data_IF_157754417535
#
_entry.id   IF_157754417535
#
_cell.length_a   1.000
_cell.length_b   1.000
_cell.length_c   1.000
_cell.angle_alpha   90.00
_cell.angle_beta   90.00
_cell.angle_gamma   90.00
#
_symmetry.space_group_name_H-M   'P 1'
#
loop_
_entity.id
_entity.type
_entity.pdbx_description
1 polymer ?
#
# COMPACT_ATOMS: atom_id res chain seq x y z
N UNK A 1 30.71 -21.14 -0.95
CA UNK A 1 30.81 -20.28 -0.11
C UNK A 1 30.27 -18.58 -0.65
N UNK A 2 30.35 -18.48 -1.77
CA UNK A 2 29.85 -17.18 -3.02
C UNK A 2 28.05 -16.99 -2.96
N UNK A 3 27.42 -17.82 -2.84
CA UNK A 3 26.37 -17.88 -2.78
C UNK A 3 25.22 -17.32 -2.17
N UNK A 4 25.77 -17.42 -0.45
CA UNK A 4 24.98 -17.37 0.57
C UNK A 4 24.78 -15.67 0.41
N UNK A 5 26.64 -15.00 0.10
CA UNK A 5 26.46 -13.77 0.77
C UNK A 5 26.19 -12.72 -0.20
N UNK A 6 25.39 -13.53 -1.68
CA UNK A 6 24.92 -12.41 -2.61
C UNK A 6 23.54 -12.45 -2.52
N UNK A 7 23.18 -13.55 -2.33
CA UNK A 7 21.25 -13.88 -1.69
C UNK A 7 21.20 -13.03 -0.37
N UNK A 8 21.69 -12.61 0.61
CA UNK A 8 21.56 -11.85 1.73
C UNK A 8 21.74 -10.89 1.33
N UNK A 9 22.65 -10.10 0.10
CA UNK A 9 22.54 -9.09 -0.61
C UNK A 9 21.16 -8.60 -0.84
N UNK A 10 20.67 -9.41 -2.15
CA UNK A 10 19.40 -9.30 -2.97
C UNK A 10 18.42 -9.09 -1.76
N UNK A 11 17.90 -10.10 -0.57
CA UNK A 11 16.99 -9.81 0.01
C UNK A 11 17.24 -8.24 0.58
N UNK A 12 18.22 -7.63 1.51
CA UNK A 12 17.91 -6.79 2.02
C UNK A 12 18.10 -5.77 0.82
N UNK A 13 18.47 -5.72 -0.51
CA UNK A 13 18.03 -4.53 -1.37
C UNK A 13 16.60 -4.29 -1.65
N UNK A 14 15.98 -5.63 -2.09
CA UNK A 14 14.62 -5.89 -2.09
C UNK A 14 13.88 -5.09 -1.01
N UNK A 15 13.89 -5.47 0.06
CA UNK A 15 13.28 -5.40 1.09
C UNK A 15 13.60 -3.61 1.50
N UNK A 16 14.64 -3.00 1.34
CA UNK A 16 15.00 -1.35 1.40
C UNK A 16 13.78 -0.84 0.13
N UNK A 17 14.02 -1.49 -0.38
CA UNK A 17 13.28 -0.75 -2.29
C UNK A 17 11.62 -1.14 -1.65
N UNK A 18 11.20 -2.09 -1.16
CA UNK A 18 9.59 -2.21 -1.14
C UNK A 18 9.43 -1.80 -0.16
N UNK A 19 9.76 -1.69 1.27
CA UNK A 19 9.41 -1.51 2.28
C UNK A 19 10.18 -0.81 3.62
N UNK A 20 11.35 0.08 3.15
CA UNK A 20 12.69 0.67 3.62
C UNK A 20 12.44 1.77 3.28
N UNK A 21 13.90 2.42 3.08
CA UNK A 21 14.55 4.08 2.79
C UNK A 21 14.71 4.28 1.66
N UNK A 22 14.56 3.30 0.93
CA UNK A 22 15.09 3.41 -0.55
C UNK A 22 14.14 2.71 -1.93
N UNK A 23 12.70 3.19 -1.99
CA UNK A 23 12.05 2.99 -2.76
C UNK A 23 12.28 3.42 -4.16
N UNK A 24 13.23 4.38 -3.97
CA UNK A 24 12.91 4.41 -5.79
C UNK A 24 14.46 3.86 -6.55
N UNK A 25 15.19 3.34 -5.88
CA UNK A 25 16.04 2.30 -6.57
C UNK A 25 16.12 1.42 -7.60
N UNK A 26 16.53 1.76 -8.55
CA UNK A 26 16.66 1.45 -9.76
C UNK A 26 18.10 1.55 -10.33
N UNK A 27 18.19 0.25 -11.09
CA UNK A 27 17.83 -0.77 -11.49
C UNK A 27 17.24 -1.81 -9.93
N UNK A 28 16.30 -2.77 -9.97
CA UNK A 28 16.05 -3.34 -9.07
C UNK A 28 16.84 -4.91 -9.47
N UNK A 29 17.44 -5.24 -8.62
CA UNK A 29 18.31 -6.95 -8.66
C UNK A 29 17.25 -7.98 -9.23
N UNK A 30 17.32 -9.00 -9.69
CA UNK A 30 16.46 -9.85 -10.39
C UNK A 30 16.68 -11.03 -9.44
N UNK A 31 15.32 -12.10 -8.61
CA UNK A 31 15.95 -13.16 -8.53
C UNK A 31 14.73 -14.37 -8.78
N UNK A 32 15.32 -15.53 -8.61
CA UNK A 32 14.28 -16.81 -8.53
C UNK A 32 13.52 -16.73 -7.56
N UNK A 33 13.83 -16.87 -6.09
CA UNK A 33 12.75 -16.97 -4.87
C UNK A 33 11.58 -16.12 -4.67
N UNK A 34 10.38 -16.46 -4.81
CA UNK A 34 9.04 -16.21 -4.73
C UNK A 34 9.03 -15.19 -4.15
N UNK A 35 9.34 -14.85 -2.78
CA UNK A 35 8.93 -14.02 -1.21
C UNK A 35 10.46 -12.55 -2.26
N UNK A 36 11.18 -12.62 -3.01
CA UNK A 36 12.39 -11.68 -3.20
C UNK A 36 11.44 -11.01 -4.27
N UNK A 37 10.81 -11.52 -5.32
CA UNK A 37 10.30 -11.47 -7.04
C UNK A 37 8.92 -10.54 -6.07
N UNK A 38 8.26 -11.09 -5.09
CA UNK A 38 6.92 -10.23 -4.65
C UNK A 38 7.71 -8.79 -4.31
N UNK A 39 8.69 -8.82 -3.48
CA UNK A 39 9.49 -7.80 -3.02
C UNK A 39 9.75 -6.51 -4.04
N UNK A 40 10.46 -7.18 -5.04
CA UNK A 40 10.46 -6.34 -6.42
C UNK A 40 9.53 -5.89 -7.10
N UNK A 41 8.27 -6.67 -7.29
CA UNK A 41 6.74 -6.30 -7.50
C UNK A 41 6.16 -5.23 -6.92
N UNK A 42 6.38 -5.41 -5.65
CA UNK A 42 6.13 -4.31 -4.82
C UNK A 42 6.85 -2.93 -5.13
N UNK A 43 8.10 -2.88 -4.60
CA UNK A 43 8.54 -1.45 -5.23
C UNK A 43 8.82 -1.37 -6.25
N UNK A 44 8.35 -1.99 -7.39
CA UNK A 44 8.02 -1.61 -8.74
C UNK A 44 6.66 -0.92 -9.24
N UNK A 45 5.62 -1.30 -8.59
CA UNK A 45 4.54 -1.28 -8.53
C UNK A 45 4.15 0.58 -7.93
N UNK A 46 5.32 0.62 -6.65
CA UNK A 46 5.42 2.41 -6.14
C UNK A 46 6.67 3.28 -7.10
N UNK A 47 7.00 2.98 -7.96
CA UNK A 47 7.29 3.38 -9.10
C UNK A 47 7.03 3.60 -9.93
N UNK A 48 5.48 3.61 -10.29
CA UNK A 48 5.13 2.99 -11.40
C UNK A 48 5.32 2.11 -12.65
N UNK A 49 5.92 1.41 -12.33
CA UNK A 49 6.16 -0.07 -13.22
C UNK A 49 5.56 -0.81 -13.51
N UNK A 50 4.41 -0.95 -13.90
CA UNK A 50 3.16 -1.69 -13.48
C UNK A 50 3.23 -2.72 -14.39
N UNK A 51 3.64 -2.61 -15.88
CA UNK A 51 3.89 -3.81 -16.62
C UNK A 51 4.99 -4.73 -15.94
N UNK A 52 5.92 -4.12 -15.44
CA UNK A 52 6.85 -5.18 -14.82
C UNK A 52 6.76 -5.59 -13.32
N UNK A 53 5.61 -5.19 -12.57
CA UNK A 53 5.27 -5.69 -10.95
C UNK A 53 4.35 -6.45 -11.92
N UNK A 54 3.28 -6.78 -12.70
CA UNK A 54 2.50 -6.98 -13.71
C UNK A 54 2.80 -8.94 -13.91
N UNK A 55 4.27 -8.54 -14.52
CA UNK A 55 4.83 -9.65 -15.00
C UNK A 55 5.56 -10.77 -13.46
N UNK A 56 6.05 -10.13 -12.70
CA UNK A 56 6.69 -10.57 -11.55
C UNK A 56 5.16 -11.51 -10.69
N UNK A 57 4.53 -10.63 -10.58
CA UNK A 57 3.49 -11.26 -9.84
C UNK A 57 2.59 -11.87 -10.36
N UNK A 58 2.38 -12.40 -11.91
CA UNK A 58 1.84 -13.15 -13.03
C UNK A 58 2.55 -14.71 -12.39
N UNK A 59 3.86 -14.38 -12.86
CA UNK A 59 5.11 -15.61 -12.65
C UNK A 59 4.64 -16.23 -11.44
N UNK A 60 4.81 -15.66 -10.45
CA UNK A 60 4.66 -16.46 -8.78
C UNK A 60 3.53 -16.50 -8.83
N UNK A 61 2.23 -16.31 -9.32
CA UNK A 61 0.77 -16.84 -9.29
C UNK A 61 0.45 -18.21 -9.49
N UNK A 62 1.30 -18.66 -11.17
CA UNK A 62 1.65 -19.55 -11.53
C UNK A 62 2.50 -20.94 -10.90
N UNK A 63 3.31 -20.24 -10.22
CA UNK A 63 4.57 -21.21 -9.56
C UNK A 63 3.75 -22.02 -8.56
N UNK A 64 3.94 -23.11 -8.25
CA UNK A 64 3.61 -24.01 -7.22
C UNK A 64 4.24 -24.18 -6.53
N UNK A 65 5.26 -24.00 -6.64
CA UNK A 65 6.46 -23.60 -5.20
C UNK A 65 6.76 -22.44 -4.46
N UNK A 66 5.84 -21.26 -4.68
CA UNK A 66 5.07 -19.62 -4.50
C UNK A 66 4.74 -20.68 -3.58
N UNK A 67 4.12 -21.52 -2.63
CA UNK A 67 3.27 -21.77 -1.50
C UNK A 67 1.97 -20.81 -1.12
N UNK A 68 1.08 -20.92 -0.37
CA UNK A 68 -0.60 -20.22 -0.62
C UNK A 68 0.08 -18.68 -0.18
N UNK A 69 0.71 -18.46 1.52
CA UNK A 69 0.93 -17.33 1.75
C UNK A 69 1.66 -16.03 0.30
N UNK A 70 2.76 -16.55 -0.03
CA UNK A 70 3.57 -15.80 -1.02
C UNK A 70 2.03 -16.12 -2.43
N UNK A 71 1.46 -16.60 -2.95
CA UNK A 71 0.52 -16.68 -3.64
C UNK A 71 -0.22 -15.25 -3.61
N UNK A 72 -0.97 -15.48 -2.45
CA UNK A 72 -1.77 -14.32 -1.79
C UNK A 72 -1.82 -13.12 -2.00
N UNK A 73 -0.05 -13.34 -1.16
CA UNK A 73 0.45 -11.55 -0.90
C UNK A 73 0.93 -10.96 -3.04
N UNK A 74 1.21 -12.01 -3.80
CA UNK A 74 1.13 -11.81 -5.10
C UNK A 74 0.04 -11.72 -5.89
N UNK A 75 -1.31 -11.82 -5.49
CA UNK A 75 -2.81 -11.57 -5.82
C UNK A 75 -3.22 -10.15 -5.45
N UNK A 76 -2.64 -10.07 -3.75
CA UNK A 76 -3.06 -8.77 -3.27
C UNK A 76 -2.59 -7.46 -3.62
N UNK A 77 -1.14 -7.53 -4.02
CA UNK A 77 -0.50 -7.57 -4.74
C UNK A 77 -0.71 -6.65 -6.32
N UNK A 78 -1.50 -7.06 -7.20
CA UNK A 78 -2.31 -7.15 -8.46
C UNK A 78 -3.40 -6.56 -8.07
N UNK A 79 -3.88 -6.67 -6.91
CA UNK A 79 -5.21 -5.92 -6.69
C UNK A 79 -5.20 -4.42 -6.66
N UNK A 80 -3.54 -4.09 -5.80
CA UNK A 80 -3.12 -3.05 -4.91
C UNK A 80 -2.84 -2.20 -6.40
N UNK A 81 -2.51 -2.73 -7.41
CA UNK A 81 -2.09 -2.28 -8.63
C UNK A 81 -3.52 -1.41 -9.59
N UNK A 82 -4.62 -2.57 -9.95
CA UNK A 82 -5.60 -1.96 -10.57
C UNK A 82 -6.76 -0.91 -9.42
N UNK A 83 -6.12 -1.25 -8.28
CA UNK A 83 -6.93 -0.45 -7.30
C UNK A 83 -6.39 1.23 -7.26
N UNK A 84 -5.00 1.54 -7.84
CA UNK A 84 -4.44 2.61 -8.08
C UNK A 84 -4.40 3.12 -9.33
N UNK A 85 -4.93 2.52 -9.94
CA UNK A 85 -5.52 2.92 -11.56
C UNK A 85 -7.27 3.05 -11.74
N UNK A 86 -7.71 2.65 -10.22
CA UNK A 86 -9.05 3.16 -10.20
C UNK A 86 -9.79 2.06 -10.60
N UNK A 87 -9.48 0.80 -10.67
CA UNK A 87 -10.45 -0.32 -10.84
C UNK A 87 -10.58 -1.14 -9.71
N UNK A 88 -11.41 -0.66 -8.77
CA UNK A 88 -11.81 -1.69 -7.50
C UNK A 88 -12.85 -2.22 -7.91
N UNK A 89 -13.52 -2.47 -8.68
CA UNK A 89 -14.17 -4.15 -9.23
C UNK A 89 -13.50 -5.21 -9.47
N UNK A 90 -12.65 -5.32 -10.69
CA UNK A 90 -11.51 -5.84 -10.40
C UNK A 90 -10.17 -6.28 -9.52
N UNK A 91 -10.28 -5.35 -8.58
CA UNK A 91 -9.05 -5.43 -7.74
C UNK A 91 -10.30 -6.34 -6.60
N UNK A 92 -11.21 -6.09 -6.28
CA UNK A 92 -12.01 -6.85 -5.45
C UNK A 92 -11.64 -8.25 -5.63
N UNK A 93 -11.89 -8.85 -7.11
CA UNK A 93 -11.82 -10.06 -7.86
C UNK A 93 -10.37 -10.86 -6.94
N UNK A 94 -9.78 -10.35 -7.13
CA UNK A 94 -8.28 -10.31 -7.06
C UNK A 94 -8.01 -10.64 -5.81
N UNK A 95 -8.84 -9.87 -4.85
CA UNK A 95 -8.26 -9.83 -3.21
C UNK A 95 -8.76 -11.13 -2.75
N UNK A 96 -9.92 -11.13 -3.20
CA UNK A 96 -11.08 -12.49 -3.46
C UNK A 96 -10.23 -13.75 -2.99
N UNK A 97 -9.55 -13.61 -4.37
CA UNK A 97 -9.40 -15.25 -4.71
C UNK A 97 -7.62 -14.98 -3.37
N UNK A 98 -6.76 -14.10 -2.98
CA UNK A 98 -6.13 -13.92 -2.43
C UNK A 98 -6.46 -14.46 -1.14
N UNK A 99 -7.40 -14.07 -0.49
CA UNK A 99 -7.84 -14.56 0.65
C UNK A 99 -8.68 -16.27 0.29
N UNK A 100 -9.52 -16.34 -0.67
CA UNK A 100 -9.54 -17.86 -0.37
C UNK A 100 -8.28 -18.83 -0.55
N UNK A 101 -7.26 -18.56 -0.95
CA UNK A 101 -5.90 -19.33 -0.73
C UNK A 101 -5.60 -19.84 0.91
N UNK A 102 -5.63 -18.47 1.86
CA UNK A 102 -5.40 -18.75 3.09
C UNK A 102 -6.71 -19.30 3.87
N UNK A 103 -7.67 -18.86 3.74
CA UNK A 103 -8.97 -19.19 4.01
C UNK A 103 -9.34 -17.79 4.97
N UNK A 104 -10.42 -17.74 5.95
CA UNK A 104 -10.62 -16.35 6.05
C UNK A 104 -11.31 -16.50 7.66
N UNK A 105 -10.84 -18.00 8.37
CA UNK A 105 -11.05 -18.21 9.70
C UNK A 105 -10.04 -17.44 10.52
N UNK A 106 -10.30 -17.71 11.48
CA UNK A 106 -9.24 -17.40 12.61
C UNK A 106 -8.00 -18.42 12.65
N UNK A 107 -6.77 -17.24 12.65
CA UNK A 107 -5.30 -18.24 12.39
C UNK A 107 -5.32 -19.04 13.46
N UNK A 108 -5.13 -20.10 13.32
CA UNK A 108 -4.88 -21.31 14.72
C UNK A 108 -3.31 -20.66 14.91
N UNK A 109 -3.06 -19.68 16.24
CA UNK A 109 -1.53 -19.95 16.19
C UNK A 109 -0.72 -20.75 16.35
N UNK A 110 -0.97 -22.34 16.37
CA UNK A 110 -0.02 -23.27 16.56
C UNK A 110 0.31 -23.66 14.76
N UNK A 111 -0.80 -23.30 14.03
CA UNK A 111 -0.48 -23.54 12.77
C UNK A 111 -0.26 -22.38 11.59
N UNK A 112 0.05 -21.18 11.87
CA UNK A 112 -0.40 -20.01 10.78
C UNK A 112 1.10 -19.42 11.47
N UNK A 113 1.84 -19.33 10.10
CA UNK A 113 3.55 -18.19 10.00
C UNK A 113 2.97 -17.01 9.79
N UNK A 114 3.77 -16.22 10.47
CA UNK A 114 3.87 -14.44 10.61
C UNK A 114 3.29 -13.84 9.02
N UNK A 115 3.88 -14.80 7.70
CA UNK A 115 3.62 -14.44 6.45
C UNK A 115 2.25 -15.08 5.81
N UNK A 116 1.50 -15.94 6.38
CA UNK A 116 0.20 -16.38 6.19
C UNK A 116 -0.71 -15.02 6.64
N UNK A 117 -0.53 -14.68 8.05
CA UNK A 117 -1.43 -14.04 8.92
C UNK A 117 -1.50 -12.26 7.83
N UNK A 118 -0.02 -11.84 7.67
CA UNK A 118 0.01 -10.73 6.55
C UNK A 118 -0.52 -10.91 5.59
N UNK A 119 -0.93 -11.75 4.91
CA UNK A 119 -1.36 -12.14 3.57
C UNK A 119 -2.77 -12.36 3.30
N UNK A 120 -3.31 -12.65 4.84
CA UNK A 120 -4.40 -12.47 5.54
C UNK A 120 -5.00 -10.96 5.74
N UNK A 121 -4.51 -10.70 6.44
CA UNK A 121 -4.51 -8.99 6.69
C UNK A 121 -4.53 -8.25 5.45
N UNK A 122 -3.71 -8.25 4.68
CA UNK A 122 -3.38 -7.55 3.08
C UNK A 122 -4.97 -7.84 2.47
N UNK A 123 -4.94 -9.25 2.34
CA UNK A 123 -6.41 -9.23 1.34
C UNK A 123 -7.94 -8.99 2.17
N UNK A 124 -7.81 -9.10 3.07
CA UNK A 124 -8.46 -8.30 4.11
C UNK A 124 -8.87 -6.85 4.31
N UNK A 125 -7.33 -6.33 3.77
CA UNK A 125 -7.37 -4.81 3.99
C UNK A 125 -7.83 -4.30 2.46
N UNK A 126 -7.48 -5.06 1.75
CA UNK A 126 -7.52 -4.43 0.46
C UNK A 126 -9.20 -5.03 -0.61
N UNK A 127 -9.85 -5.97 0.32
CA UNK A 127 -11.05 -5.83 0.53
C UNK A 127 -11.94 -4.87 0.67
N UNK A 128 -11.49 -3.96 1.95
CA UNK A 128 -12.22 -3.03 2.84
C UNK A 128 -11.89 -1.56 1.76
N UNK A 129 -10.71 -1.24 1.26
CA UNK A 129 -10.30 -0.58 0.18
C UNK A 129 -11.09 -0.45 -1.52
N UNK A 130 -11.53 -1.92 -1.91
CA UNK A 130 -12.35 -1.89 -3.10
C UNK A 130 -13.87 -1.97 -2.46
N UNK A 131 -14.38 -2.10 -1.58
CA UNK A 131 -15.74 -1.97 -1.03
C UNK A 131 -15.94 -0.41 -1.09
N UNK A 132 -14.95 0.60 -0.41
CA UNK A 132 -14.70 1.59 -0.01
C UNK A 132 -15.20 2.10 -1.71
N UNK A 133 -14.28 2.09 -2.92
CA UNK A 133 -14.02 2.32 -4.27
C UNK A 133 -15.68 1.84 -4.68
N UNK A 134 -16.08 1.21 -4.02
CA UNK A 134 -17.56 0.84 -5.35
C UNK A 134 -18.41 1.34 -3.94
N UNK A 135 -17.99 2.51 -3.10
CA UNK A 135 -19.45 3.05 -2.17
C UNK A 135 -20.17 2.03 -1.20
N UNK A 136 -19.24 0.73 -0.72
CA UNK A 136 -19.81 -0.06 0.15
C UNK A 136 -19.40 0.35 1.64
N UNK A 137 -19.25 1.38 1.96
CA UNK A 137 -18.55 1.41 3.12
C UNK A 137 -19.09 0.74 4.28
N UNK A 138 -20.01 0.24 4.65
CA UNK A 138 -20.84 -0.42 5.76
C UNK A 138 -19.64 -1.78 5.66
N UNK A 139 -19.49 -2.68 4.23
CA UNK A 139 -18.67 -3.79 4.01
C UNK A 139 -17.47 -3.24 4.30
N UNK A 140 -16.64 -2.40 3.81
CA UNK A 140 -15.53 -1.83 3.94
C UNK A 140 -14.71 -2.06 5.81
N UNK A 141 -16.07 -1.41 6.69
CA UNK A 141 -15.79 -1.07 8.27
C UNK A 141 -15.74 -2.70 8.87
N UNK A 142 -16.38 -3.69 8.30
CA UNK A 142 -16.87 -4.98 8.70
C UNK A 142 -15.57 -6.11 8.23
N UNK A 143 -15.07 -5.41 7.37
CA UNK A 143 -13.91 -6.20 6.68
C UNK A 143 -12.73 -5.77 7.78
N UNK A 144 -12.60 -4.75 7.70
CA UNK A 144 -11.44 -3.66 8.99
C UNK A 144 -11.45 -4.43 10.17
N UNK A 145 -12.61 -4.58 10.71
CA UNK A 145 -12.96 -5.03 11.90
C UNK A 145 -12.67 -6.46 12.18
N UNK A 146 -12.79 -7.42 10.90
CA UNK A 146 -12.52 -8.26 10.98
C UNK A 146 -10.51 -8.48 10.78
N UNK A 147 -10.38 -7.67 9.80
CA UNK A 147 -8.66 -7.57 9.99
C UNK A 147 -8.32 -7.70 11.13
N UNK A 148 -8.86 -6.39 11.98
CA UNK A 148 -8.19 -6.03 13.32
C UNK A 148 -8.00 -7.14 14.54
N UNK A 149 -9.81 -7.99 13.98
CA UNK A 149 -9.04 -8.92 15.44
C UNK A 149 -8.19 -10.06 15.20
N UNK A 150 -7.97 -10.26 13.32
CA UNK A 150 -6.55 -10.85 13.43
C UNK A 150 -5.18 -10.01 13.73
N UNK A 151 -5.04 -9.23 14.05
CA UNK A 151 -4.01 -8.15 14.65
C UNK A 151 -3.98 -8.07 16.37
N UNK A 152 -4.75 -8.71 16.38
CA UNK A 152 -4.87 -8.52 18.17
C UNK A 152 -6.01 -7.61 18.54
N UNK A 153 -6.92 -6.63 17.94
CA UNK A 153 -7.99 -6.23 18.30
C UNK A 153 -6.90 -4.38 18.82
N UNK A 154 -8.20 -3.66 19.03
CA UNK A 154 -7.57 -2.49 20.23
C UNK A 154 -7.09 -2.31 21.02
N UNK A 155 -5.31 -2.24 21.12
CA UNK A 155 -4.89 -2.35 22.77
C UNK A 155 -3.74 -3.36 22.53
N UNK A 156 -3.65 -4.02 21.23
CA UNK A 156 -2.19 -5.15 21.13
C UNK A 156 -1.07 -3.96 21.00
N UNK A 157 -0.01 -4.18 22.35
CA UNK A 157 0.82 -3.48 22.77
C UNK A 157 1.81 -3.21 21.44
N UNK A 158 1.76 -1.78 20.76
CA UNK A 158 2.71 -1.57 20.14
C UNK A 158 4.16 -2.11 19.70
N UNK A 159 4.70 -2.64 21.06
CA UNK A 159 6.03 -3.13 21.07
C UNK A 159 6.20 -4.77 20.15
N UNK A 160 4.77 -5.41 19.93
CA UNK A 160 4.68 -6.68 18.93
C UNK A 160 4.46 -6.32 18.02
N UNK A 161 4.38 -5.04 17.33
CA UNK A 161 4.25 -4.42 15.80
C UNK A 161 5.20 -4.88 14.82
N UNK A 162 6.44 -5.49 15.41
CA UNK A 162 7.69 -5.75 14.47
C UNK A 162 7.39 -6.36 13.50
N UNK A 163 6.57 -7.43 13.28
CA UNK A 163 6.51 -8.59 11.83
C UNK A 163 5.67 -7.78 11.16
N UNK A 164 4.20 -7.32 11.78
CA UNK A 164 3.23 -7.05 11.58
C UNK A 164 3.18 -5.47 11.34
N UNK A 165 4.02 -4.27 10.91
CA UNK A 165 3.68 -3.40 10.91
C UNK A 165 3.16 -3.15 9.88
N UNK A 166 3.47 -3.26 8.85
CA UNK A 166 2.90 -2.87 7.60
C UNK A 166 1.43 -3.05 7.42
N UNK A 167 1.13 -4.36 8.08
CA UNK A 167 -0.99 -4.36 8.05
C UNK A 167 -1.65 -3.33 9.24
N UNK A 168 -0.75 -3.11 10.05
CA UNK A 168 -1.39 -1.77 11.24
C UNK A 168 -1.03 -0.73 10.13
N UNK A 169 -0.38 -0.41 9.48
CA UNK A 169 -0.16 0.66 8.82
C UNK A 169 -1.19 0.62 7.50
N UNK A 170 -1.82 -0.15 7.09
CA UNK A 170 -2.54 -0.34 5.98
C UNK A 170 -3.93 -0.36 6.54
N UNK A 171 -4.38 -1.24 7.81
CA UNK A 171 -5.51 -1.25 8.08
C UNK A 171 -6.11 0.46 8.70
N UNK A 172 -4.69 1.15 9.47
CA UNK A 172 -5.10 2.60 9.56
C UNK A 172 -5.13 3.52 8.20
N UNK A 173 -4.47 3.20 7.30
CA UNK A 173 -4.59 4.04 6.20
C UNK A 173 -6.07 3.56 5.44
N UNK A 174 -6.84 2.53 5.55
CA UNK A 174 -8.26 2.40 4.98
C UNK A 174 -9.10 2.86 5.58
N UNK A 175 -8.83 2.86 7.05
CA UNK A 175 -9.72 3.04 8.41
C UNK A 175 -9.68 4.86 8.25
N UNK A 176 -8.78 5.39 7.81
CA UNK A 176 -8.69 6.86 7.44
C UNK A 176 -9.45 7.23 6.16
N UNK A 177 -9.18 6.58 5.12
CA UNK A 177 -10.07 6.52 3.81
C UNK A 177 -11.59 6.33 4.08
N UNK A 178 -11.99 5.44 4.69
CA UNK A 178 -13.53 5.36 5.16
C UNK A 178 -14.19 6.61 6.08
N UNK A 179 -13.11 6.90 6.93
CA UNK A 179 -13.86 7.85 7.69
C UNK A 179 -13.94 9.34 6.71
N UNK A 180 -12.86 9.47 6.30
CA UNK A 180 -12.68 11.03 5.03
C UNK A 180 -14.15 10.31 4.30
N UNK A 181 -14.87 9.41 3.35
CA UNK A 181 -15.93 8.77 2.63
C UNK A 181 -17.10 9.41 3.59
N UNK A 182 -16.92 9.08 5.00
CA UNK A 182 -17.98 9.06 5.94
C UNK A 182 -18.28 10.58 6.57
N UNK A 183 -17.16 11.76 6.07
CA UNK A 183 -17.02 13.28 6.23
C UNK A 183 -16.32 12.83 8.24
N UNK A 184 -16.55 12.27 8.75
CA UNK A 184 -15.52 12.04 10.00
C UNK A 184 -14.19 12.34 9.74
N UNK A 185 -13.55 13.56 9.29
CA UNK A 185 -12.54 14.16 9.67
C UNK A 185 -11.51 14.01 10.46
N UNK A 186 -12.32 13.92 12.28
CA UNK A 186 -11.47 13.70 13.71
C UNK A 186 -10.68 12.29 13.49
N UNK A 187 -11.81 11.51 13.17
CA UNK A 187 -11.40 9.81 12.85
C UNK A 187 -10.34 9.68 11.41
N UNK A 188 -10.24 10.02 10.94
CA UNK A 188 -9.60 9.58 9.76
C UNK A 188 -8.13 10.49 9.92
N UNK A 189 -7.99 11.60 10.40
CA UNK A 189 -7.09 12.29 11.22
C UNK A 189 -6.60 11.10 12.69
N UNK A 190 -6.88 10.82 13.51
CA UNK A 190 -6.56 9.59 14.25
C UNK A 190 -5.98 8.72 14.28
N UNK A 191 -6.05 7.89 12.54
CA UNK A 191 -5.85 6.99 11.79
C UNK A 191 -4.97 7.36 11.15
N UNK A 192 -5.05 8.35 10.45
CA UNK A 192 -3.81 9.19 9.34
C UNK A 192 -2.31 9.36 10.38
N UNK A 193 -2.53 10.02 11.58
CA UNK A 193 -1.42 10.07 12.75
C UNK A 193 -0.96 8.70 13.48
N UNK A 194 -1.59 7.76 13.43
CA UNK A 194 -1.25 6.42 14.21
C UNK A 194 -0.41 6.07 12.87
N UNK A 195 -0.78 5.94 11.95
CA UNK A 195 -0.17 4.98 11.02
C UNK A 195 1.07 6.04 10.20
N UNK A 196 1.63 7.67 10.44
CA UNK A 196 2.63 8.11 10.58
C UNK A 196 3.57 7.56 11.69
N UNK A 197 3.28 7.75 12.65
CA UNK A 197 4.29 7.18 13.99
C UNK A 197 4.61 5.65 13.53
N UNK A 198 3.63 5.05 13.48
CA UNK A 198 4.09 3.51 12.69
C UNK A 198 5.55 3.45 11.96
N UNK A 199 5.20 4.25 10.55
CA UNK A 199 5.64 4.22 9.50
C UNK A 199 7.20 4.83 9.57
N UNK A 200 6.94 5.83 10.45
CA UNK A 200 8.30 6.62 10.81
C UNK A 200 8.81 5.54 11.66
N UNK A 201 9.00 4.99 12.45
CA UNK A 201 9.72 4.11 13.57
C UNK A 201 10.41 2.93 12.66
N UNK A 202 9.24 2.43 11.66
CA UNK A 202 10.56 1.66 11.02
C UNK A 202 10.92 2.01 9.55
N UNK A 203 11.14 3.17 9.66
CA UNK A 203 11.84 3.84 8.65
C UNK A 203 11.53 3.84 6.84
N UNK A 204 10.21 3.78 6.93
CA UNK A 204 9.82 3.12 5.82
C UNK A 204 9.38 4.41 5.25
N UNK A 205 9.80 4.98 4.08
CA UNK A 205 9.47 6.18 3.25
C UNK A 205 8.39 6.35 2.80
N UNK A 206 8.23 5.04 1.87
CA UNK A 206 7.20 5.11 0.85
C UNK A 206 5.77 4.72 1.75
N UNK A 207 5.50 4.61 3.12
CA UNK A 207 5.08 4.48 3.76
C UNK A 207 4.33 5.26 4.71
N UNK A 208 5.39 5.93 4.78
CA UNK A 208 5.41 7.15 5.88
C UNK A 208 5.17 8.69 5.20
N UNK A 209 5.07 8.38 4.29
CA UNK A 209 5.05 9.79 2.74
C UNK A 209 3.25 9.47 2.35
N UNK A 210 2.83 8.04 2.46
CA UNK A 210 1.24 8.00 1.77
C UNK A 210 0.64 8.25 3.34
N UNK A 211 1.08 8.01 4.53
CA UNK A 211 0.80 8.29 5.94
C UNK A 211 0.23 9.76 6.09
N UNK A 212 1.34 10.51 5.63
CA UNK A 212 1.14 12.26 6.02
C UNK A 212 0.26 12.55 4.76
N UNK A 213 0.31 11.66 3.77
CA UNK A 213 -0.68 12.00 2.55
C UNK A 213 -2.16 11.95 3.02
N UNK A 214 -2.35 11.30 3.85
CA UNK A 214 -4.38 10.93 4.41
C UNK A 214 -4.00 11.64 5.35
N UNK A 215 -2.92 12.30 6.68
CA UNK A 215 -3.07 13.55 7.16
C UNK A 215 -3.05 14.59 6.45
N UNK A 216 -2.84 15.01 5.81
CA UNK A 216 -3.13 16.47 4.69
C UNK A 216 -4.74 16.01 4.38
N UNK A 217 -4.76 14.93 3.55
CA UNK A 217 -6.64 14.87 3.75
C UNK A 217 -7.27 14.77 4.70
N UNK A 218 -7.02 14.37 5.94
CA UNK A 218 -7.74 14.71 7.14
C UNK A 218 -8.03 15.98 7.66
N UNK A 219 -7.17 16.84 7.29
CA UNK A 219 -7.39 18.52 7.38
C UNK A 219 -7.94 19.41 6.65
N UNK A 220 -8.49 18.94 5.47
CA UNK A 220 -9.36 19.84 4.65
C UNK A 220 -10.88 19.83 4.68
N UNK A 221 -11.47 19.60 5.88
CA UNK A 221 -12.20 19.69 6.76
C UNK A 221 -12.49 20.54 7.72
N UNK A 222 -11.07 21.44 7.85
CA UNK A 222 -10.83 22.57 8.71
C UNK A 222 -11.25 24.16 7.96
N UNK A 223 -11.93 24.81 8.57
CA UNK A 223 -11.75 26.18 7.93
C UNK A 223 -10.64 26.60 7.16
N UNK A 224 -9.28 26.50 7.57
CA UNK A 224 -7.99 27.09 6.81
C UNK A 224 -7.54 25.55 6.42
N UNK A 225 -7.68 25.45 4.92
CA UNK A 225 -7.06 24.93 4.44
C UNK A 225 -5.44 24.97 4.12
N UNK A 226 -4.90 25.90 4.66
CA UNK A 226 -3.02 25.94 4.74
C UNK A 226 -2.25 24.97 5.07
N UNK A 227 -2.73 24.39 6.49
CA UNK A 227 -1.66 23.37 6.95
C UNK A 227 -1.67 21.80 5.55
N UNK A 228 -3.21 21.58 5.52
CA UNK A 228 -3.38 20.49 4.40
C UNK A 228 -2.58 20.73 2.91
N UNK A 229 -2.40 21.78 2.54
CA UNK A 229 -1.93 22.43 1.19
C UNK A 229 -0.71 22.62 1.42
N UNK A 230 0.13 22.74 2.45
CA UNK A 230 1.64 22.69 3.33
C UNK A 230 1.58 21.49 3.08
N UNK A 231 1.44 20.30 4.29
CA UNK A 231 1.43 18.91 4.21
C UNK A 231 1.72 18.17 3.09
N UNK A 232 0.61 18.23 1.70
CA UNK A 232 0.50 17.93 0.46
C UNK A 232 1.49 18.44 -0.45
N UNK A 233 2.28 19.24 -0.09
CA UNK A 233 3.15 20.16 -0.95
C UNK A 233 4.84 19.22 -0.49
N UNK A 234 4.21 19.04 0.84
CA UNK A 234 5.86 18.86 1.19
C UNK A 234 6.16 16.81 0.89
N UNK A 235 4.55 16.30 0.87
CA UNK A 235 4.31 15.14 -0.06
C UNK A 235 4.86 14.71 -1.11
N UNK A 236 4.49 16.37 -1.74
CA UNK A 236 4.78 15.71 -3.28
C UNK A 236 6.11 15.91 -3.13
N UNK A 237 6.79 16.57 -3.38
CA UNK A 237 8.23 16.73 -2.80
C UNK A 237 8.93 16.05 -2.72
N UNK A 238 8.57 15.25 -1.75
CA UNK A 238 8.94 13.41 -1.21
C UNK A 238 8.98 12.79 -1.93
N UNK A 239 7.75 12.23 -2.77
CA UNK A 239 7.58 11.55 -3.76
C UNK A 239 8.54 12.05 -4.74
N UNK A 240 8.59 12.86 -5.14
CA UNK A 240 9.37 13.00 -6.61
C UNK A 240 10.87 12.89 -6.04
N UNK A 241 11.31 12.90 -4.93
CA UNK A 241 13.17 12.53 -4.53
C UNK A 241 13.21 11.11 -4.61
N UNK A 242 12.06 10.64 -4.54
CA UNK A 242 12.38 8.80 -4.11
C UNK A 242 11.66 8.20 -5.29
N UNK A 243 11.15 9.31 -6.25
CA UNK A 243 10.65 8.28 -7.88
C UNK A 243 9.12 7.55 -7.73
N UNK A 244 8.59 8.08 -6.96
CA UNK A 244 7.24 7.66 -6.11
C UNK A 244 5.95 7.88 -6.98
N UNK A 245 5.41 7.70 -7.94
CA UNK A 245 5.33 8.25 -9.64
C UNK A 245 3.62 7.97 -9.25
N UNK A 246 3.20 7.10 -8.59
CA UNK A 246 1.68 6.80 -8.18
C UNK A 246 1.52 7.58 -7.17
N UNK A 247 2.13 7.78 -6.06
CA UNK A 247 1.86 8.50 -4.97
C UNK A 247 2.31 9.88 -5.50
N UNK A 248 2.78 10.79 -6.09
CA UNK A 248 3.41 11.84 -6.69
C UNK A 248 1.88 12.50 -7.40
N UNK A 249 1.45 11.41 -7.82
CA UNK A 249 0.10 11.75 -8.93
C UNK A 249 -0.85 11.87 -7.64
N UNK A 250 -1.16 11.02 -6.44
CA UNK A 250 -2.42 11.24 -5.47
C UNK A 250 -1.90 12.77 -5.01
N UNK A 251 -0.37 12.99 -4.31
CA UNK A 251 -0.29 13.95 -3.26
C UNK A 251 -0.69 15.51 -4.54
N UNK A 252 -0.11 15.36 -5.77
CA UNK A 252 -0.34 16.41 -6.39
C UNK A 252 -1.69 16.98 -7.06
N UNK A 253 -2.99 15.85 -7.20
CA UNK A 253 -4.12 15.87 -7.14
C UNK A 253 -4.73 16.13 -6.16
N UNK A 254 -4.19 15.73 -4.82
CA UNK A 254 -4.57 16.72 -3.72
C UNK A 254 -4.72 18.08 -3.22
N UNK A 255 -3.32 18.45 -3.80
CA UNK A 255 -2.77 19.98 -3.60
C UNK A 255 -3.60 20.18 -4.31
N UNK A 256 -3.53 20.46 -5.52
CA UNK A 256 -4.67 21.27 -6.53
C UNK A 256 -6.10 21.13 -6.58
N UNK A 257 -6.40 19.90 -5.74
CA UNK A 257 -8.00 20.27 -5.39
C UNK A 257 -8.41 21.36 -4.12
N UNK A 258 -6.93 21.57 -3.54
CA UNK A 258 -7.12 22.50 -2.24
C UNK A 258 -6.62 23.58 -2.91
N UNK A 259 -5.39 23.72 -3.26
CA UNK A 259 -5.25 25.34 -3.75
C UNK A 259 -5.77 26.02 -5.03
N UNK A 260 -5.98 25.07 -5.80
CA UNK A 260 -5.74 25.37 -7.60
C UNK A 260 -4.50 25.79 -8.41
N UNK A 261 -3.81 24.80 -7.61
CA UNK A 261 -2.03 25.45 -8.47
C UNK A 261 -2.42 24.86 -9.72
N UNK A 262 -1.95 25.59 -10.67
CA UNK A 262 -1.88 24.73 -12.18
C UNK A 262 -0.45 24.21 -11.95
N UNK A 263 0.41 24.38 -10.89
CA UNK A 263 1.80 23.28 -10.99
C UNK A 263 2.11 21.83 -10.57
N UNK A 264 0.92 22.09 -9.56
CA UNK A 264 -0.17 20.85 -9.10
C UNK A 264 -0.79 20.14 -10.13
N UNK A 265 -1.68 20.52 -11.16
CA UNK A 265 -2.03 19.67 -11.89
C UNK A 265 -0.95 19.36 -12.93
N UNK A 266 -0.01 20.56 -13.87
CA UNK A 266 0.59 19.76 -14.22
C UNK A 266 1.44 18.64 -13.61
N UNK A 267 1.79 18.83 -12.68
CA UNK A 267 2.82 17.47 -12.16
C UNK A 267 1.93 16.14 -12.08
N UNK A 268 0.27 16.15 -12.28
CA UNK A 268 -0.04 15.18 -11.93
C UNK A 268 -0.02 14.45 -13.68
N UNK A 269 -0.57 15.34 -14.00
CA UNK A 269 -0.85 15.51 -15.54
C UNK A 269 0.63 13.93 -16.21
N UNK A 270 1.80 14.81 -16.14
CA UNK A 270 3.36 14.29 -15.88
C UNK A 270 3.23 12.02 -15.46
N UNK A 271 2.82 13.22 -14.18
CA UNK A 271 2.26 11.35 -13.60
C UNK A 271 1.14 10.58 -14.63
N UNK A 272 0.55 11.27 -14.78
CA UNK A 272 -0.22 9.68 -16.17
C UNK A 272 0.13 9.50 -17.19
N UNK A 273 0.78 10.38 -17.45
CA UNK A 273 1.81 9.91 -18.96
C UNK A 273 2.68 8.90 -18.78
N UNK A 274 3.49 9.19 -17.55
CA UNK A 274 4.37 8.23 -17.14
C UNK A 274 4.10 7.21 -17.04
N UNK A 275 3.06 6.59 -15.77
CA UNK A 275 2.17 5.42 -15.48
C UNK A 275 1.20 5.31 -16.96
N UNK A 276 1.02 5.53 -18.11
CA UNK A 276 0.57 5.39 -18.80
C UNK A 276 1.83 4.50 -19.83
N UNK A 277 3.01 5.13 -19.79
CA UNK A 277 4.10 4.96 -20.43
C UNK A 277 4.56 3.55 -19.96
N UNK A 278 4.35 3.17 -18.65
CA UNK A 278 4.80 2.08 -18.12
C UNK A 278 3.62 0.96 -17.57
N UNK A 279 2.62 1.02 -18.57
CA UNK A 279 1.53 -0.14 -18.95
C UNK A 279 0.30 0.27 -17.51
N UNK A 280 0.18 1.59 -17.22
CA UNK A 280 -0.76 1.37 -16.25
C UNK A 280 -1.75 2.87 -16.88
N UNK A 281 -3.36 2.17 -16.81
CA UNK A 281 -3.98 3.72 -17.28
C UNK A 281 -4.70 3.84 -15.91
N UNK A 282 -4.97 4.95 -15.91
CA UNK A 282 -6.48 5.54 -15.24
C UNK A 282 -7.43 5.16 -15.28
N UNK A 283 -8.38 4.46 -14.66
CA UNK A 283 -9.63 4.62 -15.25
C UNK A 283 -10.59 6.37 -14.67
N UNK A 284 -11.15 6.87 -15.25
CA UNK A 284 -11.74 7.92 -15.49
C UNK A 284 -13.11 7.70 -15.16
#
# INVERSE_FOLDING_TARGET
>A
VPTTSRHIDITRILTSAAFGPDPGRHPLPTSTRPVERWMRAVALGGQGRYSRARAELTDITRDRQAGPAVASLAWSTQASLLRQLGDHRAASGLDGRALALIGSGPADPAVGSALELAARCDALTGLAADALGCGRLALGWRLLDRCGQHLGGEGADTDDTGSLWRQHVRLHWVSAELSLAGADFSSARRHAVAATEISAHVGSVRHHLKSQLLRSASMTGESDSGPAAHLAAEVLEGCERHGLIPLKWAAAMLLAGVTGDLRAQQAREECEEIVAGRGGHFRR
#
